data_IF_257527007345
#
_entry.id   IF_257527007345
#
_cell.length_a   1.000
_cell.length_b   1.000
_cell.length_c   1.000
_cell.angle_alpha   90.00
_cell.angle_beta   90.00
_cell.angle_gamma   90.00
#
_symmetry.space_group_name_H-M   'P 1'
#
loop_
_entity.id
_entity.type
_entity.pdbx_description
1 polymer ?
#
# COMPACT_ATOMS: atom_id res chain seq x y z
N UNK A 1 -5.38 11.48 -5.54
CA UNK A 1 -6.21 10.69 -4.38
C UNK A 1 -5.89 11.76 -2.96
N UNK A 2 -4.57 12.14 -2.77
CA UNK A 2 -4.08 12.47 -1.57
C UNK A 2 -4.65 13.85 -1.26
N UNK A 3 -5.29 14.72 -2.53
CA UNK A 3 -5.57 15.90 -2.52
C UNK A 3 -7.13 15.59 -2.00
N UNK A 4 -7.97 14.62 -2.36
CA UNK A 4 -9.41 14.38 -2.06
C UNK A 4 -9.13 13.98 -0.98
N UNK A 5 -8.75 12.87 -0.42
CA UNK A 5 -8.75 12.40 0.78
C UNK A 5 -7.83 13.72 2.22
N UNK A 6 -7.69 14.63 2.02
CA UNK A 6 -7.46 15.94 2.43
C UNK A 6 -8.32 16.58 2.47
N UNK A 7 -9.33 16.64 1.47
CA UNK A 7 -10.55 17.25 1.66
C UNK A 7 -11.98 16.70 1.96
N UNK A 8 -11.83 15.32 1.86
CA UNK A 8 -12.79 14.61 2.51
C UNK A 8 -12.74 13.71 4.12
N UNK A 9 -11.13 14.00 4.53
CA UNK A 9 -10.91 13.54 5.49
C UNK A 9 -10.92 11.78 5.92
N UNK A 10 -11.90 11.19 5.62
CA UNK A 10 -12.10 9.84 5.22
C UNK A 10 -12.71 9.45 4.32
N UNK A 11 -13.00 8.49 3.56
CA UNK A 11 -14.18 7.46 2.47
C UNK A 11 -14.84 6.88 2.95
N UNK A 12 -16.20 6.53 3.35
CA UNK A 12 -17.07 5.73 2.95
C UNK A 12 -16.61 4.26 2.90
N UNK A 13 -16.45 2.95 3.34
CA UNK A 13 -16.34 1.74 3.03
C UNK A 13 -16.73 1.71 1.64
N UNK A 14 -17.94 1.98 0.82
CA UNK A 14 -18.41 1.99 -0.80
C UNK A 14 -16.89 2.64 -1.60
N UNK A 15 -16.86 3.65 -1.16
CA UNK A 15 -16.05 4.84 -1.77
C UNK A 15 -14.73 3.81 -1.83
N UNK A 16 -14.49 3.38 -0.68
CA UNK A 16 -12.62 2.92 -0.37
C UNK A 16 -12.59 1.50 -0.90
N UNK A 17 -14.04 1.00 -1.16
CA UNK A 17 -14.04 -0.46 -1.90
C UNK A 17 -13.92 -0.36 -3.73
N UNK A 18 -14.66 1.31 -4.34
CA UNK A 18 -14.53 1.13 -5.18
C UNK A 18 -13.09 1.66 -5.72
N UNK A 19 -12.35 2.48 -5.00
CA UNK A 19 -11.24 2.80 -5.48
C UNK A 19 -10.00 1.89 -5.10
N UNK A 20 -10.13 1.14 -4.16
CA UNK A 20 -9.49 0.29 -3.46
C UNK A 20 -8.99 -0.99 -4.53
N UNK A 21 -10.26 -1.11 -5.29
CA UNK A 21 -10.52 -2.49 -6.82
C UNK A 21 -10.04 -2.22 -7.57
N UNK A 22 -10.30 -0.93 -8.27
CA UNK A 22 -9.18 0.40 -9.44
C UNK A 22 -7.86 0.11 -8.80
N UNK A 23 -7.01 0.18 -7.96
CA UNK A 23 -5.95 -0.28 -7.57
C UNK A 23 -5.14 -1.51 -7.27
N UNK A 24 -5.99 -2.53 -7.47
CA UNK A 24 -5.48 -3.87 -7.17
C UNK A 24 -5.82 -4.25 -8.67
N UNK A 25 -6.67 -4.02 -10.02
CA UNK A 25 -7.12 -4.47 -10.79
C UNK A 25 -5.64 -3.68 -11.93
N UNK A 26 -5.10 -2.38 -11.15
CA UNK A 26 -3.99 -1.78 -11.99
C UNK A 26 -2.49 -2.48 -11.56
N UNK A 27 -2.67 -2.98 -10.24
CA UNK A 27 -1.09 -3.54 -9.72
C UNK A 27 -1.23 -5.14 -10.63
N UNK A 28 -2.83 -5.46 -10.30
CA UNK A 28 -2.46 -6.83 -11.85
C UNK A 28 -1.87 -6.71 -12.55
N UNK A 29 -2.19 -5.56 -13.35
CA UNK A 29 -1.87 -5.61 -14.96
C UNK A 29 -0.66 -5.31 -14.70
N UNK A 30 0.51 -4.51 -13.82
CA UNK A 30 1.43 -4.43 -13.98
C UNK A 30 2.36 -5.70 -13.67
N UNK A 31 1.43 -6.46 -12.27
CA UNK A 31 2.37 -7.94 -12.04
C UNK A 31 2.23 -8.81 -13.19
N UNK A 32 1.44 -8.91 -13.95
CA UNK A 32 0.86 -9.76 -14.96
C UNK A 32 1.90 -9.36 -16.59
N UNK A 33 2.92 -8.52 -16.24
CA UNK A 33 3.91 -8.06 -17.24
C UNK A 33 4.94 -7.69 -16.62
N UNK A 34 5.50 -8.57 -15.40
CA UNK A 34 6.62 -8.51 -14.85
C UNK A 34 6.82 -7.25 -14.12
N UNK A 35 6.31 -6.63 -14.20
CA UNK A 35 6.36 -4.73 -13.27
C UNK A 35 6.02 -4.45 -11.74
N UNK A 36 6.81 -4.45 -10.98
CA UNK A 36 6.78 -3.85 -9.83
C UNK A 36 7.11 -2.27 -9.66
N UNK A 37 6.13 -1.78 -9.06
CA UNK A 37 5.86 -0.38 -8.74
C UNK A 37 6.85 0.17 -7.87
N UNK A 38 6.95 -0.61 -6.43
CA UNK A 38 7.84 0.23 -5.74
C UNK A 38 7.28 1.02 -4.87
N UNK A 39 6.61 2.06 -5.29
CA UNK A 39 5.96 3.60 -4.61
C UNK A 39 4.52 3.48 -5.14
N UNK A 40 3.57 2.55 -4.56
CA UNK A 40 2.54 2.94 -4.32
C UNK A 40 2.26 3.55 -3.29
N UNK A 41 1.50 4.58 -3.10
CA UNK A 41 1.40 5.79 -2.66
C UNK A 41 -0.37 7.17 -2.93
N UNK A 42 -1.53 7.45 -1.85
CA UNK A 42 -2.39 8.00 -2.55
C UNK A 42 -1.58 9.11 -3.48
N UNK A 43 -0.03 9.54 -3.25
CA UNK A 43 0.21 10.71 -3.94
C UNK A 43 0.54 10.33 -5.45
N UNK A 44 0.18 8.94 -5.87
CA UNK A 44 1.04 8.49 -6.96
C UNK A 44 0.21 8.07 -7.26
N UNK A 45 -1.50 8.05 -7.34
CA UNK A 45 -3.20 7.69 -7.49
C UNK A 45 -3.55 9.28 -7.70
N UNK A 46 -3.88 9.04 -9.67
CA UNK A 46 -4.50 10.43 -10.24
C UNK A 46 -5.42 10.15 -10.30
N UNK A 47 -6.82 10.57 -9.91
CA UNK A 47 -8.10 10.76 -10.21
C UNK A 47 -8.83 11.57 -11.30
N UNK A 48 -9.38 10.92 -12.34
CA UNK A 48 -10.10 12.00 -13.59
C UNK A 48 -11.13 12.26 -12.79
N UNK A 49 -11.61 12.79 -14.14
CA UNK A 49 -13.21 13.62 -13.86
C UNK A 49 -14.61 12.85 -13.59
N UNK A 50 -14.32 11.90 -14.48
CA UNK A 50 -14.91 9.79 -13.98
C UNK A 50 -14.51 8.85 -13.22
N UNK A 51 -14.14 9.97 -12.26
CA UNK A 51 -13.81 8.83 -11.01
C UNK A 51 -12.16 7.80 -11.32
N UNK A 52 -12.02 7.53 -11.96
CA UNK A 52 -11.21 6.64 -12.62
C UNK A 52 -9.40 6.95 -12.43
N UNK A 53 -9.02 5.70 -11.54
CA UNK A 53 -7.97 6.24 -10.81
C UNK A 53 -6.66 5.47 -12.05
N UNK A 54 -5.62 6.39 -12.15
CA UNK A 54 -4.92 6.10 -13.05
C UNK A 54 -3.20 6.24 -11.88
N UNK A 55 -2.32 5.10 -11.98
CA UNK A 55 -1.53 4.86 -11.39
C UNK A 55 -0.16 6.11 -12.14
N UNK A 56 0.62 6.37 -11.77
CA UNK A 56 1.54 7.56 -12.19
C UNK A 56 3.22 7.14 -11.68
N UNK A 57 4.05 7.38 -12.21
CA UNK A 57 5.26 7.46 -11.08
C UNK A 57 6.30 6.40 -11.08
N UNK A 58 6.38 6.29 -12.05
CA UNK A 58 7.10 5.00 -12.42
C UNK A 58 8.67 5.17 -12.05
N UNK A 59 9.18 6.30 -11.38
CA UNK A 59 10.80 6.39 -10.81
C UNK A 59 11.10 5.42 -10.27
N UNK A 60 10.30 4.58 -9.51
CA UNK A 60 11.16 2.86 -8.92
C UNK A 60 10.62 1.87 -9.76
N UNK A 61 9.73 1.98 -10.49
CA UNK A 61 9.50 0.88 -10.89
C UNK A 61 10.60 0.11 -12.07
N UNK A 62 10.45 -1.29 -11.65
CA UNK A 62 10.86 -2.27 -12.51
C UNK A 62 10.67 -3.52 -12.82
N UNK A 63 11.07 -3.47 -14.05
CA UNK A 63 10.65 -5.33 -14.39
C UNK A 63 11.71 -6.54 -14.45
N UNK A 64 10.63 -7.29 -13.97
CA UNK A 64 11.61 -8.62 -13.71
C UNK A 64 12.21 -9.55 -14.77
N UNK A 65 12.71 -9.92 -14.83
CA UNK A 65 13.47 -11.28 -16.06
C UNK A 65 12.54 -12.40 -16.44
N UNK A 66 12.03 -12.90 -15.19
CA UNK A 66 11.18 -13.64 -14.71
C UNK A 66 10.74 -13.69 -13.34
N UNK A 67 9.81 -14.56 -13.24
CA UNK A 67 8.50 -14.34 -11.85
C UNK A 67 9.58 -14.39 -10.46
N UNK A 68 10.10 -15.45 -10.60
CA UNK A 68 10.87 -15.20 -9.22
C UNK A 68 11.82 -14.55 -8.82
N UNK A 69 12.27 -14.11 -9.97
CA UNK A 69 13.46 -12.68 -9.38
C UNK A 69 13.32 -11.86 -8.38
N UNK A 70 13.78 -11.54 -7.69
CA UNK A 70 13.98 -10.69 -6.60
C UNK A 70 14.92 -9.84 -6.60
N UNK A 71 14.53 -8.66 -6.49
CA UNK A 71 15.47 -7.30 -6.10
C UNK A 71 15.93 -6.54 -4.87
N UNK A 72 17.04 -5.96 -4.47
CA UNK A 72 17.48 -5.84 -3.19
C UNK A 72 18.00 -4.21 -2.91
N UNK A 73 17.34 -3.57 -4.15
CA UNK A 73 17.50 -1.87 -3.77
C UNK A 73 16.01 -1.20 -3.04
N UNK A 74 16.87 -0.74 -1.87
CA UNK A 74 15.67 -0.29 -0.90
C UNK A 74 15.85 0.96 -1.68
N UNK A 75 13.81 0.93 -1.59
CA UNK A 75 13.49 2.02 -2.43
C UNK A 75 11.94 2.69 -1.64
N UNK A 76 11.29 3.73 -1.88
CA UNK A 76 9.87 3.56 -1.69
C UNK A 76 9.59 4.45 -0.51
N UNK A 77 8.39 4.71 -0.28
CA UNK A 77 7.80 6.27 0.37
C UNK A 77 7.69 5.62 1.86
N UNK A 78 8.54 6.04 2.88
CA UNK A 78 8.44 5.64 4.04
C UNK A 78 7.05 4.71 4.75
N UNK A 79 5.73 5.67 4.85
CA UNK A 79 4.93 4.74 5.81
C UNK A 79 4.15 3.88 4.55
N UNK A 80 4.89 3.51 3.27
CA UNK A 80 4.40 2.76 2.49
C UNK A 80 5.06 1.81 1.86
N UNK A 81 6.67 1.22 2.81
CA UNK A 81 7.33 0.70 2.69
C UNK A 81 7.10 -0.93 3.23
N UNK A 82 7.47 -1.89 2.51
CA UNK A 82 7.32 -3.14 2.86
C UNK A 82 8.28 -3.75 4.04
N UNK A 83 8.08 -4.55 5.03
CA UNK A 83 8.70 -4.50 5.81
C UNK A 83 10.21 -5.48 5.55
N UNK A 84 9.99 -6.56 4.28
CA UNK A 84 11.13 -7.32 3.76
C UNK A 84 12.27 -5.98 2.86
N UNK A 85 11.37 -4.94 2.31
CA UNK A 85 12.56 -4.39 1.72
C UNK A 85 13.48 -3.42 2.95
N UNK A 86 12.41 -3.14 4.47
CA UNK A 86 13.68 -2.87 5.52
C UNK A 86 14.13 -4.41 6.13
N UNK A 87 13.88 -5.40 6.24
CA UNK A 87 14.73 -6.00 6.32
C UNK A 87 16.11 -6.37 5.21
N UNK A 88 15.72 -6.02 4.08
CA UNK A 88 17.10 -6.54 2.72
C UNK A 88 17.65 -8.11 2.73
N UNK A 89 17.11 -9.14 3.84
CA UNK A 89 17.95 -10.11 3.63
C UNK A 89 17.22 -10.87 2.36
N UNK A 90 16.18 -11.38 1.96
CA UNK A 90 15.97 -11.97 1.05
C UNK A 90 15.48 -11.40 -0.34
N UNK A 91 15.34 -10.20 -0.19
CA UNK A 91 15.14 -9.27 -1.73
C UNK A 91 13.86 -9.02 -1.56
N UNK A 92 13.20 -8.56 -2.39
CA UNK A 92 11.90 -8.45 -3.01
C UNK A 92 11.15 -8.74 -4.05
N UNK A 93 9.82 -8.82 -4.63
CA UNK A 93 9.65 -8.72 -5.56
C UNK A 93 7.91 -8.14 -5.40
N UNK A 94 6.87 -8.58 -6.29
CA UNK A 94 5.57 -8.59 -6.63
C UNK A 94 4.73 -7.65 -5.10
N UNK A 95 5.34 -8.80 -3.90
CA UNK A 95 4.80 -8.31 -2.81
C UNK A 95 4.47 -7.26 -1.90
N UNK A 96 5.85 -6.42 -2.49
CA UNK A 96 5.80 -4.84 -2.05
C UNK A 96 4.85 -4.05 -2.12
N UNK A 97 4.04 -4.63 -3.50
CA UNK A 97 3.00 -3.76 -4.26
C UNK A 97 1.63 -4.04 -3.17
N UNK A 98 1.37 -5.07 -3.03
CA UNK A 98 0.70 -5.57 -2.50
C UNK A 98 0.41 -5.22 -0.86
N UNK A 99 1.67 -5.11 -0.28
CA UNK A 99 1.57 -4.16 0.99
C UNK A 99 1.05 -3.01 1.17
N UNK A 100 1.78 -2.03 0.15
CA UNK A 100 1.76 -0.31 0.06
C UNK A 100 0.03 -0.53 -0.39
N UNK A 101 -0.87 -1.80 -1.36
CA UNK A 101 -1.87 -1.53 -1.07
C UNK A 101 -3.15 -1.52 0.08
N UNK A 102 -2.74 -2.28 0.67
CA UNK A 102 -2.69 -2.44 1.89
C UNK A 102 -2.66 -1.51 2.86
N UNK A 103 -1.32 -0.55 2.87
CA UNK A 103 -1.45 0.61 3.35
C UNK A 103 -2.72 1.80 2.59
N UNK A 104 -2.64 1.60 1.64
CA UNK A 104 -3.51 2.38 0.76
C UNK A 104 -5.11 2.40 1.11
N UNK A 105 -5.25 1.03 1.71
CA UNK A 105 -6.82 0.89 2.00
C UNK A 105 -6.98 1.05 3.15
N UNK A 106 -6.16 0.41 4.06
CA UNK A 106 -6.29 1.58 5.52
C UNK A 106 -6.33 2.96 5.43
N UNK A 107 -5.32 3.59 4.68
CA UNK A 107 -5.26 5.22 4.87
C UNK A 107 -6.64 5.95 4.33
N UNK A 108 -7.47 5.04 3.37
CA UNK A 108 -8.88 5.38 2.71
C UNK A 108 -10.11 5.14 3.66
N UNK A 109 -9.57 4.16 4.43
CA UNK A 109 -10.85 3.97 5.68
C UNK A 109 -10.79 5.34 7.02
N UNK A 110 -9.10 5.35 7.18
CA UNK A 110 -8.59 5.99 8.88
C UNK A 110 -8.62 7.23 8.30
N UNK A 111 -7.86 7.93 7.25
CA UNK A 111 -7.58 9.21 6.74
C UNK A 111 -6.70 9.23 7.39
N UNK A 112 -5.23 8.30 7.84
CA UNK A 112 -3.70 8.45 8.07
C UNK A 112 -3.45 7.22 7.66
N UNK A 113 -2.28 7.35 7.68
CA UNK A 113 -1.34 5.93 7.19
C UNK A 113 -1.30 5.04 8.89
N UNK A 114 -1.27 3.28 8.64
CA UNK A 114 -1.32 2.94 9.83
C UNK A 114 0.21 2.70 10.56
N UNK A 115 1.01 2.94 9.99
CA UNK A 115 2.37 3.06 10.84
C UNK A 115 3.17 4.88 11.13
N UNK A 116 2.08 5.96 10.82
CA UNK A 116 2.25 6.90 10.77
C UNK A 116 3.13 7.25 12.29
N UNK A 117 4.45 8.00 12.27
CA UNK A 117 4.86 8.35 13.38
C UNK A 117 5.74 9.49 13.66
N UNK A 118 6.40 10.02 14.35
CA UNK A 118 7.08 11.67 14.31
C UNK A 118 8.09 11.40 13.53
N UNK A 119 8.92 10.57 13.28
CA UNK A 119 10.41 10.39 12.40
C UNK A 119 10.06 8.71 11.93
N UNK A 120 10.62 9.09 10.51
CA UNK A 120 10.88 7.77 9.87
C UNK A 120 11.40 6.15 10.85
N UNK A 121 12.53 6.65 11.63
CA UNK A 121 12.95 5.52 12.07
C UNK A 121 11.97 4.70 12.62
N UNK A 122 11.40 5.74 13.36
CA UNK A 122 10.34 5.40 14.31
C UNK A 122 9.00 4.12 13.30
N UNK A 123 8.48 5.10 12.66
CA UNK A 123 7.55 4.46 11.16
C UNK A 123 8.38 3.09 10.75
N UNK A 124 9.33 2.77 10.83
CA UNK A 124 10.30 1.50 10.26
C UNK A 124 9.93 0.39 11.27
N UNK A 125 10.21 1.57 12.62
CA UNK A 125 10.17 0.40 13.89
C UNK A 125 8.65 -0.19 13.97
N UNK A 126 7.73 0.64 13.74
CA UNK A 126 6.20 0.01 13.79
C UNK A 126 6.25 -0.80 12.88
N UNK A 127 6.53 -0.65 11.70
CA UNK A 127 6.41 -2.10 10.48
C UNK A 127 7.10 -3.05 10.40
N UNK A 128 8.11 -3.29 11.01
CA UNK A 128 8.51 -4.59 11.31
C UNK A 128 7.75 -5.34 12.21
N UNK A 129 7.67 -4.20 13.37
CA UNK A 129 6.49 -4.87 14.47
C UNK A 129 5.13 -5.52 13.75
N UNK A 130 4.83 -5.17 12.72
CA UNK A 130 2.94 -5.23 12.44
C UNK A 130 2.44 -4.22 13.35
N UNK A 131 2.89 -2.80 14.20
CA UNK A 131 1.96 -2.81 15.20
C UNK A 131 1.20 -1.39 14.66
N UNK A 132 -0.01 -1.80 14.08
CA UNK A 132 -1.14 -0.67 14.16
C UNK A 132 -2.81 -1.10 14.67
N UNK A 133 -3.42 -0.21 15.17
CA UNK A 133 -4.72 -0.53 15.60
C UNK A 133 -5.52 0.47 14.16
N UNK A 134 -7.04 0.11 14.56
CA UNK A 134 -8.11 0.65 13.92
C UNK A 134 -8.46 1.40 15.11
N UNK A 135 -8.85 3.18 14.96
CA UNK A 135 -9.35 3.49 15.94
C UNK A 135 -10.73 3.19 16.39
N UNK A 136 -11.20 3.62 17.80
CA UNK A 136 -12.39 2.79 18.22
C UNK A 136 -13.53 3.71 17.95
N UNK A 137 -13.23 4.88 17.86
CA UNK A 137 -14.33 5.85 17.73
C UNK A 137 -14.50 5.96 16.25
N UNK A 138 -14.15 4.99 15.35
CA UNK A 138 -15.05 5.05 14.09
C UNK A 138 -15.48 3.77 13.90
N UNK A 139 -16.40 3.79 13.07
CA UNK A 139 -17.19 2.42 12.67
C UNK A 139 -16.69 2.00 11.60
N UNK A 140 -16.07 0.59 11.44
CA UNK A 140 -15.34 -0.10 10.25
C UNK A 140 -15.94 -0.96 10.23
N UNK A 141 -16.61 -1.47 9.49
CA UNK A 141 -16.95 -3.41 9.65
C UNK A 141 -15.59 -4.45 10.00
N UNK A 142 -16.02 -5.48 10.29
CA UNK A 142 -15.43 -6.58 10.63
C UNK A 142 -14.44 -7.04 9.16
N UNK A 143 -15.23 -6.87 7.84
CA UNK A 143 -14.86 -7.21 6.84
C UNK A 143 -13.82 -6.50 6.30
N UNK A 144 -13.57 -5.36 6.54
CA UNK A 144 -12.84 -4.09 5.73
C UNK A 144 -11.31 -4.54 6.78
N UNK A 145 -11.20 -4.69 8.24
CA UNK A 145 -10.57 -5.02 8.85
C UNK A 145 -9.93 -5.67 8.83
N UNK A 146 -10.61 -7.04 8.88
CA UNK A 146 -10.34 -8.44 8.67
C UNK A 146 -9.07 -8.12 7.10
N UNK A 147 -10.04 -7.50 5.69
CA UNK A 147 -9.04 -7.89 4.84
C UNK A 147 -7.66 -6.84 5.16
N UNK A 148 -7.90 -6.07 5.65
CA UNK A 148 -6.80 -5.08 6.04
C UNK A 148 -5.50 -6.28 6.97
N UNK A 149 -5.38 -6.63 7.74
CA UNK A 149 -4.82 -7.39 8.32
C UNK A 149 -4.52 -8.77 7.53
N UNK A 150 -5.35 -9.30 6.58
CA UNK A 150 -4.73 -10.25 5.68
C UNK A 150 -3.61 -9.95 4.47
N UNK A 151 -4.04 -8.35 4.37
CA UNK A 151 -2.84 -7.75 3.23
C UNK A 151 -1.58 -7.51 4.19
N UNK A 152 -1.76 -6.70 5.18
CA UNK A 152 -0.58 -6.10 6.04
C UNK A 152 -0.16 -7.67 7.09
N UNK A 153 0.28 -8.46 6.08
CA UNK A 153 0.98 -9.45 7.22
C UNK A 153 2.80 -9.09 7.22
N UNK A 154 3.47 -9.64 7.95
CA UNK A 154 5.02 -9.35 8.05
C UNK A 154 5.49 -10.90 7.11
N UNK A 155 5.10 -11.55 7.23
CA UNK A 155 5.25 -12.50 6.42
C UNK A 155 4.98 -12.80 4.95
N UNK A 156 5.66 -11.91 4.40
CA UNK A 156 5.26 -11.80 2.58
C UNK A 156 4.76 -12.74 1.78
N UNK A 157 5.48 -14.27 1.98
CA UNK A 157 3.78 -15.84 1.70
C UNK A 157 3.02 -15.96 2.02
N UNK A 158 2.22 -14.94 3.20
CA UNK A 158 1.21 -15.17 3.34
C UNK A 158 -0.12 -13.51 3.16
N UNK A 159 0.42 -13.34 2.50
CA UNK A 159 -0.47 -11.75 1.93
C UNK A 159 -1.08 -12.33 0.76
#
# INVERSE_FOLDING_TARGET
>A
MSKLLKCEQTFSEADTRFYTQQVVEAVRYLHGRLIIHRDLKLGNLFLNSNKVIKIGDFGFATKLAYPDERRKTICGTPNYIAPEILEGKNGHSFEVDIWSTGVILYTLLVGKPPFQSKDVMSTYKLILMNSYDFPTEMTISSDAKNLTHKILQVLYNKR
#
